data_IF_940691142456
#
_entry.id   IF_940691142456
#
_cell.length_a   1.000
_cell.length_b   1.000
_cell.length_c   1.000
_cell.angle_alpha   90.00
_cell.angle_beta   90.00
_cell.angle_gamma   90.00
#
_symmetry.space_group_name_H-M   'P 1'
#
loop_
_entity.id
_entity.type
_entity.pdbx_description
1 polymer ?
#
# COMPACT_ATOMS: atom_id res chain seq x y z
N UNK A 1 -3.50 -2.19 -18.64
CA UNK A 1 -2.82 -0.40 -18.65
C UNK A 1 -3.35 0.55 -17.49
N UNK A 2 -2.44 0.80 -17.53
CA UNK A 2 -1.89 1.71 -15.98
C UNK A 2 -3.14 2.86 -16.29
N UNK A 3 -3.75 3.67 -15.59
CA UNK A 3 -4.58 4.74 -15.22
C UNK A 3 -3.42 5.77 -15.09
N UNK A 4 -3.37 7.10 -15.67
CA UNK A 4 -2.23 8.69 -15.40
C UNK A 4 -2.37 8.79 -14.07
N UNK A 5 -3.76 8.92 -12.99
CA UNK A 5 -3.76 9.46 -12.17
C UNK A 5 -4.88 8.70 -11.35
N UNK A 6 -4.44 8.63 -9.86
CA UNK A 6 -5.29 8.22 -9.14
C UNK A 6 -6.82 9.06 -8.44
N UNK A 7 -7.88 8.92 -8.01
CA UNK A 7 -8.98 9.65 -7.91
C UNK A 7 -9.46 9.34 -6.32
N UNK A 8 -9.35 10.70 -5.53
CA UNK A 8 -9.85 10.52 -4.32
C UNK A 8 -8.72 9.50 -3.45
N UNK A 9 -7.63 10.24 -2.71
CA UNK A 9 -6.63 9.53 -2.90
C UNK A 9 -6.74 8.44 -1.57
N UNK A 10 -8.08 9.34 -0.75
CA UNK A 10 -8.71 9.03 0.73
C UNK A 10 -9.30 7.54 0.30
N UNK A 11 -9.33 7.37 -0.88
CA UNK A 11 -10.00 5.60 -1.21
C UNK A 11 -9.26 5.03 -1.28
N UNK A 12 -7.73 5.28 -1.07
CA UNK A 12 -6.73 3.63 -1.34
C UNK A 12 -6.16 3.69 0.30
N UNK A 13 -5.66 2.43 0.35
CA UNK A 13 -4.43 1.85 0.90
C UNK A 13 -3.49 1.58 0.29
N UNK A 14 -2.07 1.85 0.10
CA UNK A 14 -1.04 0.98 -0.66
C UNK A 14 -0.63 0.55 0.54
N UNK A 15 -0.14 -0.41 0.36
CA UNK A 15 0.94 -1.33 1.45
C UNK A 15 2.41 -1.75 0.60
N UNK A 16 2.88 -1.61 0.65
CA UNK A 16 4.56 -1.74 0.20
C UNK A 16 5.69 -2.21 1.10
N UNK A 17 6.04 -3.03 0.23
CA UNK A 17 7.72 -3.58 1.24
C UNK A 17 8.67 -2.72 0.52
N UNK A 18 9.56 -2.20 1.57
CA UNK A 18 10.90 -1.74 0.83
C UNK A 18 12.12 -2.88 0.46
N UNK A 19 11.57 -3.93 0.73
CA UNK A 19 12.49 -5.18 0.34
C UNK A 19 11.53 -5.89 -1.22
N UNK A 20 11.10 -5.21 -1.30
CA UNK A 20 10.19 -6.40 -2.51
C UNK A 20 10.64 -6.14 -3.99
N UNK A 21 10.97 -7.23 -4.63
CA UNK A 21 12.20 -7.89 -5.64
C UNK A 21 11.64 -7.88 -6.73
N UNK A 22 10.24 -6.95 -6.82
CA UNK A 22 9.93 -7.39 -8.02
C UNK A 22 9.51 -5.50 -8.45
N UNK A 23 9.01 -4.86 -8.07
CA UNK A 23 8.46 -3.19 -7.62
C UNK A 23 9.22 -2.45 -7.00
N UNK A 24 9.49 -1.20 -6.82
CA UNK A 24 10.47 -0.12 -6.25
C UNK A 24 9.06 0.72 -5.65
N UNK A 25 9.28 0.57 -4.24
CA UNK A 25 8.24 1.10 -3.34
C UNK A 25 8.37 2.78 -3.71
N UNK A 26 9.58 2.65 -4.23
CA UNK A 26 9.37 4.45 -3.86
C UNK A 26 8.64 4.93 -5.35
N UNK A 27 8.48 4.40 -6.31
CA UNK A 27 7.48 4.35 -7.26
C UNK A 27 6.23 4.58 -7.34
N UNK A 28 5.85 3.37 -6.47
CA UNK A 28 4.62 3.12 -5.66
C UNK A 28 3.61 4.30 -4.81
N UNK A 29 4.39 4.81 -3.98
CA UNK A 29 4.73 5.87 -2.98
C UNK A 29 4.23 7.23 -3.74
N UNK A 30 5.29 7.33 -4.77
CA UNK A 30 5.24 8.47 -5.61
C UNK A 30 3.97 8.31 -6.46
N UNK A 31 3.41 7.23 -7.05
CA UNK A 31 2.00 7.19 -8.11
C UNK A 31 0.95 7.44 -6.99
N UNK A 32 0.71 7.05 -5.90
CA UNK A 32 -0.66 7.21 -4.88
C UNK A 32 -0.13 8.66 -4.02
N UNK A 33 0.16 9.89 -4.71
CA UNK A 33 0.45 10.74 -3.29
C UNK A 33 -0.77 11.17 -2.81
N UNK A 34 -0.50 11.18 -1.69
CA UNK A 34 -1.70 11.98 -0.36
C UNK A 34 -2.91 10.98 -0.06
N UNK A 35 -2.36 9.34 -0.15
CA UNK A 35 -3.51 8.03 -0.03
C UNK A 35 -2.67 7.63 1.53
N UNK A 36 -3.35 6.93 1.96
CA UNK A 36 -3.16 5.95 3.15
C UNK A 36 -1.16 5.47 2.68
N UNK A 37 -0.54 4.99 2.92
CA UNK A 37 0.08 4.53 2.63
C UNK A 37 1.06 3.53 4.33
N UNK A 38 1.14 2.41 4.36
CA UNK A 38 1.88 0.98 5.05
C UNK A 38 3.12 0.80 4.20
N UNK A 39 4.28 1.00 4.88
CA UNK A 39 5.44 1.10 3.99
C UNK A 39 5.99 0.02 4.83
N UNK A 40 6.59 -1.31 4.61
CA UNK A 40 7.25 -2.18 5.29
C UNK A 40 8.79 -2.26 5.22
N UNK A 41 9.21 -1.89 6.40
CA UNK A 41 10.63 -1.95 6.01
C UNK A 41 11.23 -3.65 6.40
N UNK A 42 12.03 -3.99 4.99
CA UNK A 42 11.98 -5.21 4.72
C UNK A 42 11.23 -5.60 3.79
N UNK A 43 10.56 -7.11 4.18
CA UNK A 43 9.44 -8.29 3.68
C UNK A 43 10.05 -8.44 2.46
N UNK A 44 9.23 -9.01 1.51
CA UNK A 44 9.03 -9.51 -0.32
C UNK A 44 8.04 -8.86 -0.60
N UNK A 45 7.96 -9.23 -1.81
CA UNK A 45 6.82 -8.65 -2.79
C UNK A 45 5.49 -9.47 -2.75
N UNK A 46 5.37 -10.52 -2.16
CA UNK A 46 4.63 -11.23 -1.40
C UNK A 46 3.63 -10.76 -0.32
N UNK A 47 4.48 -10.06 0.36
CA UNK A 47 3.98 -9.63 1.26
C UNK A 47 4.21 -10.71 2.86
N UNK A 48 5.06 -11.87 2.95
CA UNK A 48 4.80 -13.09 3.36
C UNK A 48 4.20 -12.73 5.15
N UNK A 49 4.60 -11.89 5.65
CA UNK A 49 3.71 -11.23 6.75
C UNK A 49 2.84 -10.40 6.95
N UNK A 50 1.71 -10.82 6.01
CA UNK A 50 0.85 -10.02 5.54
C UNK A 50 -0.60 -10.62 7.18
N UNK A 51 -0.70 -11.30 7.99
CA UNK A 51 -1.21 -11.78 8.67
C UNK A 51 -1.00 -10.37 9.73
N UNK A 52 -0.10 -9.68 10.36
CA UNK A 52 0.16 -8.74 11.30
C UNK A 52 -0.57 -7.27 10.62
N UNK A 53 -0.91 -7.60 9.19
CA UNK A 53 -1.15 -5.95 9.09
C UNK A 53 -2.84 -6.18 8.13
N UNK A 54 -3.37 -7.23 8.50
CA UNK A 54 -4.44 -7.56 8.45
C UNK A 54 -5.96 -7.01 8.82
N UNK A 55 -5.24 -6.52 10.36
CA UNK A 55 -5.96 -5.43 10.85
C UNK A 55 -6.13 -3.86 10.60
N UNK A 56 -5.46 -3.71 10.00
CA UNK A 56 -5.03 -2.41 9.40
C UNK A 56 -5.95 -2.31 7.96
N UNK A 57 -5.87 -3.34 7.42
CA UNK A 57 -6.71 -3.55 6.12
C UNK A 57 -8.20 -3.02 6.48
N UNK A 58 -8.01 -4.60 7.41
CA UNK A 58 -9.51 -3.96 7.41
C UNK A 58 -9.96 -3.02 8.02
N UNK A 59 -9.70 -2.49 9.09
CA UNK A 59 -9.89 -1.28 9.60
C UNK A 59 -9.99 -0.55 8.18
N UNK A 60 -9.28 -0.17 7.55
CA UNK A 60 -9.26 0.91 6.26
C UNK A 60 -10.58 0.98 5.75
N UNK A 61 -10.73 -0.88 5.07
CA UNK A 61 -11.73 -1.29 3.97
C UNK A 61 -12.99 -1.18 4.90
N UNK A 62 -13.26 -1.61 6.25
CA UNK A 62 -14.62 -1.55 6.54
C UNK A 62 -15.26 -0.77 7.73
N UNK A 63 -13.94 0.17 8.43
CA UNK A 63 -14.19 0.47 9.29
C UNK A 63 -13.96 2.46 8.67
N UNK A 64 -14.99 3.00 7.89
CA UNK A 64 -14.79 4.42 7.81
C UNK A 64 -15.53 5.08 9.08
N UNK A 65 -14.98 5.61 9.44
CA UNK A 65 -15.24 7.05 10.75
C UNK A 65 -15.98 8.30 9.30
#
# INVERSE_FOLDING_TARGET
>A
QQVEKITHPERYLLVAATGDELLDWHEMVDFYPNANHEVIEGSDHGITEYPLYLDRVVHFACYLD
#
